data_IF_284247368480
#
_entry.id   IF_284247368480
#
_cell.length_a   1.000
_cell.length_b   1.000
_cell.length_c   1.000
_cell.angle_alpha   90.00
_cell.angle_beta   90.00
_cell.angle_gamma   90.00
#
_symmetry.space_group_name_H-M   'P 1'
#
loop_
_entity.id
_entity.type
_entity.pdbx_description
1 polymer ?
#
# COMPACT_ATOMS: atom_id res chain seq x y z
N UNK A 1 11.18 12.77 -12.64
CA UNK A 1 11.55 11.19 -12.41
C UNK A 1 10.90 10.48 -12.78
N UNK A 2 11.85 9.63 -14.64
CA UNK A 2 11.70 9.32 -15.67
C UNK A 2 11.89 7.63 -15.01
N UNK A 3 10.45 7.02 -14.66
CA UNK A 3 10.34 5.12 -14.72
C UNK A 3 10.40 4.84 -15.69
N UNK A 4 11.17 3.36 -15.73
CA UNK A 4 11.31 2.43 -17.17
C UNK A 4 10.10 1.10 -16.46
N UNK A 5 9.12 1.50 -15.97
CA UNK A 5 8.53 0.34 -15.89
C UNK A 5 8.57 -0.56 -14.56
N UNK A 6 8.86 -1.74 -14.57
CA UNK A 6 9.23 -2.21 -13.34
C UNK A 6 7.52 -3.09 -12.20
N UNK A 7 6.43 -2.96 -13.69
CA UNK A 7 5.12 -3.69 -13.13
C UNK A 7 5.88 -5.39 -12.54
N UNK A 8 4.88 -6.18 -11.69
CA UNK A 8 5.22 -7.40 -11.09
C UNK A 8 3.84 -7.67 -10.29
N UNK A 9 4.04 -9.29 -9.48
CA UNK A 9 3.25 -9.51 -8.67
C UNK A 9 4.10 -10.52 -7.79
N UNK A 10 4.41 -9.99 -6.88
CA UNK A 10 4.86 -10.56 -5.68
C UNK A 10 4.01 -11.40 -4.35
N UNK A 11 4.38 -12.40 -4.21
CA UNK A 11 3.49 -13.17 -3.04
C UNK A 11 3.44 -13.25 -1.82
N UNK A 12 2.91 -13.58 -0.75
CA UNK A 12 2.90 -13.24 0.79
C UNK A 12 4.09 -13.52 0.97
N UNK A 13 4.78 -14.63 0.28
CA UNK A 13 6.27 -15.15 0.97
C UNK A 13 7.62 -14.38 -0.08
N UNK A 14 6.81 -13.59 0.05
CA UNK A 14 8.06 -12.26 -0.84
C UNK A 14 9.04 -13.02 -2.25
N UNK A 15 8.01 -13.98 -3.08
CA UNK A 15 8.76 -14.44 -3.70
C UNK A 15 7.84 -13.55 -5.08
N UNK A 16 8.07 -13.96 -6.52
CA UNK A 16 8.05 -13.29 -7.54
C UNK A 16 7.12 -14.30 -8.08
N UNK A 17 5.47 -13.67 -8.03
CA UNK A 17 4.68 -14.67 -9.00
C UNK A 17 4.60 -14.47 -10.20
N UNK A 18 4.46 -12.99 -11.03
CA UNK A 18 5.38 -12.96 -11.99
C UNK A 18 6.31 -12.32 -12.28
N UNK A 19 7.61 -11.90 -12.95
CA UNK A 19 8.49 -11.39 -13.20
C UNK A 19 8.47 -9.73 -13.15
N UNK A 20 9.40 -8.83 -13.00
CA UNK A 20 9.13 -7.54 -13.07
C UNK A 20 8.87 -7.43 -14.44
N UNK A 21 8.51 -6.77 -15.25
CA UNK A 21 8.41 -6.45 -16.52
C UNK A 21 8.69 -4.70 -16.84
N UNK A 22 9.93 -4.23 -17.97
CA UNK A 22 10.10 -3.19 -17.89
C UNK A 22 10.20 -3.01 -19.62
N UNK A 23 10.43 -0.97 -20.11
CA UNK A 23 10.28 -1.15 -20.91
C UNK A 23 9.25 -1.63 -22.24
N UNK A 24 8.33 -1.96 -21.67
CA UNK A 24 7.67 -2.99 -22.61
C UNK A 24 6.25 -2.30 -21.64
N UNK A 25 4.82 -2.02 -22.78
CA UNK A 25 3.81 -1.83 -22.05
C UNK A 25 2.82 -3.42 -22.54
N UNK A 26 2.71 -4.22 -21.29
CA UNK A 26 1.99 -5.52 -21.18
C UNK A 26 0.80 -4.95 -19.71
N UNK A 27 -0.13 -6.16 -20.44
CA UNK A 27 -0.78 -6.75 -19.16
C UNK A 27 -0.32 -8.38 -18.33
N UNK A 28 -0.17 -8.43 -17.04
CA UNK A 28 0.38 -8.83 -16.17
C UNK A 28 -0.23 -10.06 -15.65
N UNK A 29 -1.06 -10.83 -15.63
CA UNK A 29 -1.84 -12.27 -14.91
C UNK A 29 -0.94 -12.99 -14.47
N UNK A 30 -1.97 -13.13 -13.00
CA UNK A 30 -1.42 -14.53 -12.48
C UNK A 30 -2.40 -15.04 -11.31
N UNK A 31 -2.61 -16.29 -11.15
CA UNK A 31 -3.10 -16.98 -10.29
C UNK A 31 -2.63 -16.76 -8.69
N UNK A 32 -3.75 -16.72 -7.86
CA UNK A 32 -3.37 -16.59 -6.29
C UNK A 32 -3.78 -17.15 -5.75
N UNK A 33 -3.08 -18.53 -4.86
CA UNK A 33 -4.00 -19.35 -3.97
C UNK A 33 -3.65 -18.61 -2.37
N UNK A 34 -5.49 -18.07 -2.33
CA UNK A 34 -5.50 -17.04 -1.25
C UNK A 34 -5.01 -17.97 0.03
N UNK A 35 -5.36 -18.68 0.65
CA UNK A 35 -4.71 -19.26 1.42
C UNK A 35 -3.22 -19.31 2.11
N UNK A 36 -3.24 -18.96 1.40
CA UNK A 36 -1.45 -18.70 1.36
C UNK A 36 -1.54 -17.36 2.49
N UNK A 37 -2.65 -16.50 2.58
CA UNK A 37 -2.35 -15.60 3.55
C UNK A 37 -2.34 -15.47 4.84
N UNK A 38 -3.07 -16.42 5.21
CA UNK A 38 -3.28 -17.32 6.19
C UNK A 38 -1.77 -17.78 7.38
N UNK A 39 -1.09 -18.28 6.02
CA UNK A 39 -0.25 -18.91 6.38
C UNK A 39 0.60 -18.06 6.85
N UNK A 40 0.98 -16.77 6.24
CA UNK A 40 1.94 -15.52 5.89
C UNK A 40 1.84 -14.65 7.64
N UNK A 41 0.68 -14.31 8.02
CA UNK A 41 -0.16 -13.98 9.11
C UNK A 41 0.01 -15.03 10.43
N UNK A 42 0.06 -16.25 10.51
CA UNK A 42 0.55 -17.12 11.30
C UNK A 42 2.32 -16.68 11.61
N UNK A 43 3.05 -16.67 10.39
CA UNK A 43 4.76 -16.00 10.55
C UNK A 43 4.76 -15.32 11.09
N UNK A 44 4.54 -14.21 10.60
CA UNK A 44 4.54 -12.48 11.09
C UNK A 44 3.13 -12.35 10.95
N UNK A 45 2.81 -11.76 12.27
CA UNK A 45 1.39 -11.11 12.64
C UNK A 45 2.17 -9.68 13.61
N UNK A 46 2.11 -8.74 12.87
CA UNK A 46 2.42 -7.51 13.05
C UNK A 46 1.43 -6.53 14.45
N UNK A 47 0.35 -7.04 13.52
CA UNK A 47 -0.63 -6.29 14.15
C UNK A 47 -1.56 -7.27 14.93
N UNK A 48 -1.22 -8.39 15.19
CA UNK A 48 -1.62 -9.02 16.40
C UNK A 48 -0.67 -9.29 17.23
N UNK A 49 -0.10 -10.95 17.42
CA UNK A 49 0.60 -11.46 18.30
C UNK A 49 1.96 -10.95 18.63
N UNK A 50 2.35 -9.90 17.51
CA UNK A 50 3.70 -9.12 17.93
C UNK A 50 3.56 -7.63 18.20
N UNK A 51 1.91 -6.98 17.86
CA UNK A 51 1.83 -6.18 18.60
C UNK A 51 1.83 -5.65 19.89
N UNK A 52 2.69 -4.36 20.60
CA UNK A 52 2.90 -4.41 22.01
C UNK A 52 2.52 -3.06 22.31
N UNK A 53 0.65 -2.87 22.19
CA UNK A 53 -0.14 -1.59 22.55
C UNK A 53 0.82 -0.87 23.79
N UNK A 54 0.93 -1.58 24.55
CA UNK A 54 2.36 -1.19 25.68
C UNK A 54 3.50 0.19 25.53
N UNK A 55 3.61 -0.25 24.66
CA UNK A 55 5.24 0.05 23.84
C UNK A 55 4.92 1.81 23.07
N UNK A 56 4.11 0.99 21.96
CA UNK A 56 3.66 1.82 20.64
C UNK A 56 2.30 1.86 20.65
N UNK A 57 1.73 2.81 20.31
CA UNK A 57 0.15 3.34 19.85
C UNK A 57 0.43 4.07 18.81
N UNK A 58 -0.60 4.10 17.49
CA UNK A 58 -0.71 5.25 16.60
C UNK A 58 -2.19 5.19 16.59
N UNK A 59 -1.97 6.26 16.32
CA UNK A 59 -3.63 6.79 16.24
C UNK A 59 -3.59 7.89 15.11
N UNK A 60 -4.71 7.37 13.64
CA UNK A 60 -4.57 8.02 12.69
C UNK A 60 -5.34 9.22 12.64
N UNK A 61 -5.44 10.36 12.38
CA UNK A 61 -6.34 11.68 12.18
C UNK A 61 -7.40 11.10 10.33
N UNK A 62 -8.65 10.86 10.35
CA UNK A 62 -8.66 10.48 9.15
C UNK A 62 -9.46 11.53 8.84
N UNK A 63 -9.98 13.02 9.43
CA UNK A 63 -10.16 14.00 8.73
C UNK A 63 -9.81 14.68 7.14
N UNK A 64 -10.54 15.18 6.27
CA UNK A 64 -9.89 15.50 5.49
C UNK A 64 -9.09 16.84 5.30
N UNK A 65 -8.04 16.43 4.92
CA UNK A 65 -6.56 17.54 4.99
C UNK A 65 -6.75 18.16 4.25
N UNK A 66 -6.66 19.93 3.73
CA UNK A 66 -6.64 20.67 2.85
C UNK A 66 -5.40 21.09 2.71
N UNK A 67 -4.65 21.26 1.88
CA UNK A 67 -2.90 21.99 1.39
C UNK A 67 -3.49 23.13 1.15
N UNK A 68 -4.56 23.82 0.71
CA UNK A 68 -4.60 25.10 0.09
C UNK A 68 -6.37 25.37 0.24
N UNK A 69 -6.21 26.51 1.55
CA UNK A 69 -7.37 27.47 1.57
C UNK A 69 -7.82 28.95 0.50
N UNK A 70 -8.66 29.18 -0.34
CA UNK A 70 -8.84 29.80 -0.71
C UNK A 70 -9.48 31.06 0.00
N UNK A 71 -9.49 32.15 0.75
CA UNK A 71 -10.32 33.33 0.72
C UNK A 71 -10.68 33.86 -0.62
N UNK A 72 -12.05 33.95 -0.88
CA UNK A 72 -12.86 34.68 -1.47
C UNK A 72 -12.71 36.21 -1.19
N UNK A 73 -12.25 37.08 -1.48
CA UNK A 73 -12.32 38.76 -1.24
C UNK A 73 -13.91 39.24 -1.55
N UNK A 74 -14.77 39.73 -0.39
CA UNK A 74 -15.99 40.20 -0.53
C UNK A 74 -15.81 41.13 -1.88
N UNK A 75 -16.54 41.24 -2.69
CA UNK A 75 -16.88 42.14 -3.51
C UNK A 75 -18.14 42.94 -3.29
N UNK A 76 -17.53 44.18 -2.38
CA UNK A 76 -18.65 45.16 -1.89
C UNK A 76 -19.72 45.23 -2.42
N UNK A 77 -20.79 45.84 -2.12
CA UNK A 77 -22.02 45.83 -2.43
C UNK A 77 -21.85 47.65 -3.38
#
# INVERSE_FOLDING_TARGET
MITKGGSTIIGPDSRYVADPVFEDPCIIYAELELDRITEGHLVLGIDGHYSRPDIFHLEVNEEPQRNVTFERGEQGS
#
